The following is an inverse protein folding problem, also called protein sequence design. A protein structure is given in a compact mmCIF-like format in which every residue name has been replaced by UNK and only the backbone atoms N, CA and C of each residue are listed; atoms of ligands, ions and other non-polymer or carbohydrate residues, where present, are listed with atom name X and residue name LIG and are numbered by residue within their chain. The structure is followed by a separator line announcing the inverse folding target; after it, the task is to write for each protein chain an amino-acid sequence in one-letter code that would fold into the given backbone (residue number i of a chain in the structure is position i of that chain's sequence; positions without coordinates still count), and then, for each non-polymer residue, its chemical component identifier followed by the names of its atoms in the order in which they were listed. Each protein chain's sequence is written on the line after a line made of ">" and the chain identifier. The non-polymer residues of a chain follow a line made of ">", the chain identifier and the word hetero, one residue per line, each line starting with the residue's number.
data_IF_951621444130
#
_entry.id   IF_951621444130
#
_cell.length_a   1.000
_cell.length_b   1.000
_cell.length_c   1.000
_cell.angle_alpha   90.00
_cell.angle_beta   90.00
_cell.angle_gamma   90.00
#
_symmetry.space_group_name_H-M   'P 1'
#
loop_
_entity.id
_entity.type
_entity.pdbx_description
1 polymer ?
#
# COMPACT_ATOMS: atom_id res chain seq x y z
N UNK A 1 -9.90 2.61 2.54
CA UNK A 1 -8.09 3.41 2.77
C UNK A 1 -8.38 4.46 2.16
N UNK A 2 -8.27 5.90 3.01
CA UNK A 2 -8.33 7.25 2.82
C UNK A 2 -7.03 7.73 2.55
N UNK A 3 -7.18 8.88 1.88
CA UNK A 3 -6.41 9.77 1.07
C UNK A 3 -6.60 11.40 2.02
N UNK A 4 -5.08 11.90 2.23
CA UNK A 4 -4.92 13.08 3.26
C UNK A 4 -4.34 14.12 2.39
N UNK A 5 -4.52 15.00 2.08
CA UNK A 5 -3.76 16.24 1.53
C UNK A 5 -3.00 16.95 2.81
N UNK A 6 -1.74 16.96 2.47
CA UNK A 6 -0.98 17.41 3.48
C UNK A 6 -0.34 18.81 2.89
N UNK A 7 0.23 19.73 3.42
CA UNK A 7 0.63 21.20 2.90
C UNK A 7 1.28 21.86 4.15
N UNK A 8 2.82 21.90 2.96
CA UNK A 8 3.79 22.26 3.16
C UNK A 8 3.84 23.84 2.83
N UNK A 9 4.37 24.77 3.62
CA UNK A 9 5.06 25.85 3.26
C UNK A 9 6.43 26.40 3.74
N UNK A 10 7.40 25.93 2.82
CA UNK A 10 9.06 25.98 3.48
C UNK A 10 9.03 27.02 4.15
N UNK A 11 8.76 28.39 3.90
CA UNK A 11 9.44 29.29 4.71
C UNK A 11 8.41 30.01 6.24
N UNK A 12 7.47 28.88 6.57
CA UNK A 12 6.69 29.06 8.23
C UNK A 12 7.42 27.84 8.51
N UNK A 13 7.07 26.64 8.02
CA UNK A 13 7.57 25.66 8.42
C UNK A 13 8.65 25.31 9.08
N UNK A 14 8.61 24.24 9.98
CA UNK A 14 10.13 23.92 10.66
C UNK A 14 10.58 23.34 9.39
N UNK A 15 9.93 22.30 8.58
CA UNK A 15 10.39 21.32 8.10
C UNK A 15 10.65 22.65 6.49
N UNK A 16 12.23 22.89 6.12
CA UNK A 16 12.75 23.59 5.09
C UNK A 16 12.90 23.44 3.80
N UNK A 17 13.16 24.04 2.86
CA UNK A 17 13.44 23.40 1.55
C UNK A 17 14.93 22.80 1.68
N UNK A 18 15.96 23.55 2.43
CA UNK A 18 17.50 22.88 2.96
C UNK A 18 17.02 21.40 3.22
N UNK A 19 15.97 21.18 4.50
CA UNK A 19 15.91 20.07 4.37
C UNK A 19 15.32 19.38 3.76
N UNK A 20 14.44 19.72 2.73
CA UNK A 20 13.62 18.25 1.82
C UNK A 20 15.05 18.02 0.74
N UNK A 21 16.12 19.24 0.27
CA UNK A 21 16.75 18.41 -0.36
C UNK A 21 17.54 17.54 0.39
N UNK A 22 18.66 17.49 1.70
CA UNK A 22 18.92 16.63 2.40
C UNK A 22 18.24 15.52 2.42
N UNK A 23 17.12 15.31 2.65
CA UNK A 23 15.95 14.02 2.92
C UNK A 23 15.79 13.65 1.79
N UNK A 24 15.78 14.05 0.67
CA UNK A 24 15.42 13.39 -0.85
C UNK A 24 16.72 12.56 -0.95
N UNK A 25 17.93 12.57 -0.29
CA UNK A 25 19.05 11.77 -0.49
C UNK A 25 19.03 10.07 0.28
N UNK A 26 18.32 10.62 1.57
CA UNK A 26 18.37 9.55 2.49
C UNK A 26 16.47 8.61 2.70
N UNK A 27 16.01 9.14 1.56
CA UNK A 27 14.51 8.60 1.66
C UNK A 27 14.27 7.27 2.22
N UNK A 28 15.22 6.53 1.81
CA UNK A 28 15.16 5.12 2.72
C UNK A 28 14.78 4.46 3.76
N UNK A 29 16.00 5.77 4.56
CA UNK A 29 16.09 5.82 6.09
C UNK A 29 15.55 6.60 6.81
N UNK A 30 14.67 7.83 6.42
CA UNK A 30 14.44 8.69 7.30
C UNK A 30 12.94 8.36 7.88
N UNK A 31 13.04 9.04 8.77
CA UNK A 31 11.86 8.82 9.99
C UNK A 31 10.94 10.45 9.80
N UNK A 32 10.07 10.08 8.46
CA UNK A 32 9.07 11.54 8.72
C UNK A 32 7.79 11.71 9.14
N UNK A 33 7.73 12.74 9.71
CA UNK A 33 6.33 13.08 10.68
C UNK A 33 5.97 14.19 10.32
N UNK A 34 4.74 14.55 10.13
CA UNK A 34 3.39 15.20 10.01
C UNK A 34 2.15 15.86 10.66
N UNK A 35 2.26 17.03 10.85
CA UNK A 35 1.00 17.00 11.93
C UNK A 35 -0.40 16.95 10.81
N UNK A 36 -1.27 16.63 11.56
CA UNK A 36 -2.30 15.89 10.89
C UNK A 36 -4.03 16.92 11.58
N UNK A 37 -4.62 17.46 10.72
CA UNK A 37 -5.60 17.92 10.92
C UNK A 37 -7.01 17.13 11.83
N UNK A 38 -6.86 16.43 10.96
CA UNK A 38 -8.39 15.14 10.93
C UNK A 38 -7.33 14.18 11.44
N UNK A 39 -6.87 13.93 12.26
CA UNK A 39 -6.13 12.74 12.93
C UNK A 39 -7.05 11.60 13.10
N UNK A 40 -8.66 12.19 13.69
CA UNK A 40 -9.41 11.16 13.87
C UNK A 40 -10.01 10.19 12.79
N UNK A 41 -9.58 10.77 11.52
CA UNK A 41 -10.18 10.14 10.91
C UNK A 41 -9.16 9.04 9.94
N UNK A 42 -7.67 9.30 10.64
CA UNK A 42 -6.57 9.14 9.69
C UNK A 42 -6.27 7.40 10.66
N UNK A 43 -5.55 6.89 9.99
CA UNK A 43 -4.98 5.27 10.00
C UNK A 43 -3.82 5.12 9.89
N UNK A 44 -2.96 3.76 10.21
CA UNK A 44 -1.54 3.74 9.74
C UNK A 44 -2.37 2.86 8.59
N UNK A 45 -1.58 3.12 6.88
CA UNK A 45 -1.76 2.53 5.90
C UNK A 45 -2.85 3.97 4.74
N UNK A 46 -3.24 4.56 5.49
CA UNK A 46 -3.71 5.61 4.89
C UNK A 46 -2.82 6.35 3.74
N UNK A 47 -3.26 6.87 2.44
CA UNK A 47 -2.08 7.68 1.78
C UNK A 47 -2.02 9.37 2.35
N UNK A 48 -1.68 9.51 1.49
CA UNK A 48 -1.50 11.28 1.36
C UNK A 48 -1.01 11.79 0.11
N UNK A 49 -1.04 13.15 -0.07
CA UNK A 49 -0.18 13.57 -1.19
C UNK A 49 0.26 14.76 -0.44
N UNK A 50 1.38 15.40 -0.93
CA UNK A 50 1.52 16.52 0.00
C UNK A 50 1.64 17.61 -1.20
N UNK A 51 1.33 18.74 -0.77
CA UNK A 51 1.39 19.93 -1.64
C UNK A 51 1.89 21.25 -1.12
N UNK A 52 3.18 21.72 -1.73
CA UNK A 52 3.61 23.08 -1.34
C UNK A 52 3.00 23.93 -1.82
N UNK A 53 2.71 24.97 -0.36
CA UNK A 53 1.93 26.04 -0.62
C UNK A 53 2.55 27.52 -0.31
N UNK A 54 2.27 28.11 -1.07
CA UNK A 54 2.91 29.81 -0.77
C UNK A 54 3.32 30.81 -1.84
N UNK A 55 4.77 30.77 -1.61
CA UNK A 55 5.65 31.35 -2.18
C UNK A 55 6.24 30.30 -3.57
N UNK A 56 6.84 31.28 -4.42
CA UNK A 56 7.09 30.47 -5.86
C UNK A 56 6.14 29.40 -6.71
N UNK A 57 6.56 28.28 -7.01
CA UNK A 57 5.89 27.43 -7.52
C UNK A 57 5.79 26.48 -6.65
N UNK A 58 4.05 26.21 -7.02
CA UNK A 58 3.09 25.71 -5.71
C UNK A 58 2.66 24.47 -6.46
N UNK A 59 2.44 23.09 -5.73
CA UNK A 59 2.02 22.12 -6.98
C UNK A 59 2.16 20.51 -5.64
N UNK A 60 1.61 19.29 -6.29
CA UNK A 60 2.23 18.37 -5.38
C UNK A 60 3.80 17.95 -5.79
N UNK A 61 4.23 17.83 -4.71
CA UNK A 61 5.93 17.54 -4.23
C UNK A 61 6.51 16.17 -3.58
N UNK A 62 4.63 15.44 -3.36
CA UNK A 62 5.14 14.08 -2.56
C UNK A 62 4.47 13.55 -2.63
N UNK A 63 4.06 11.85 -2.81
CA UNK A 63 2.75 11.16 -2.32
C UNK A 63 3.52 9.89 -1.53
N UNK A 64 2.66 9.51 -0.48
CA UNK A 64 3.30 8.46 0.23
C UNK A 64 2.18 7.96 1.35
N UNK A 65 2.26 7.32 2.56
CA UNK A 65 1.25 6.89 3.38
C UNK A 65 1.54 7.03 4.83
N UNK A 66 1.02 6.95 5.73
CA UNK A 66 1.97 7.02 7.07
C UNK A 66 1.40 5.85 7.41
N UNK A 67 2.44 5.75 8.38
CA UNK A 67 3.55 4.50 8.91
C UNK A 67 2.67 4.16 10.38
N UNK A 68 2.44 5.52 11.08
CA UNK A 68 2.26 4.89 12.23
C UNK A 68 0.92 5.61 12.32
N UNK A 69 -0.28 4.96 13.50
CA UNK A 69 -1.04 5.67 14.19
C UNK A 69 -1.17 7.54 14.57
N UNK A 70 -1.83 7.68 14.65
CA UNK A 70 -1.54 9.36 15.12
C UNK A 70 -1.26 9.30 16.74
N UNK A 71 -0.51 10.84 16.66
CA UNK A 71 0.30 10.61 18.66
C UNK A 71 -0.06 12.32 18.80
N UNK A 72 0.45 12.49 19.82
CA UNK A 72 0.24 13.93 20.33
C UNK A 72 1.80 13.97 20.43
N UNK A 73 2.23 15.17 20.16
CA UNK A 73 3.28 16.17 20.38
C UNK A 73 3.42 17.42 20.57
N UNK A 74 4.41 18.13 20.35
CA UNK A 74 4.28 19.74 21.04
C UNK A 74 4.04 20.15 19.43
N UNK A 75 3.37 21.37 19.69
CA UNK A 75 3.29 22.46 18.47
C UNK A 75 4.49 22.60 17.93
N UNK A 76 4.75 21.98 16.09
CA UNK A 76 5.91 22.79 15.67
C UNK A 76 6.44 23.74 15.85
N UNK A 77 5.53 25.02 15.81
CA UNK A 77 5.33 26.71 15.37
C UNK A 77 5.43 26.69 17.00
N UNK A 78 6.01 26.13 17.76
CA UNK A 78 6.35 26.75 19.12
C UNK A 78 5.83 27.51 19.86
N UNK A 79 3.81 27.05 19.64
CA UNK A 79 3.22 27.51 20.40
C UNK A 79 2.30 26.26 21.29
N UNK A 80 2.76 26.73 22.50
CA UNK A 80 1.95 26.18 23.91
C UNK A 80 0.96 25.09 23.79
N UNK A 81 0.47 24.57 22.92
CA UNK A 81 -0.56 23.52 22.11
C UNK A 81 0.13 22.43 22.41
N UNK A 82 -0.32 21.16 22.12
CA UNK A 82 -0.64 19.46 21.54
C UNK A 82 -1.37 19.64 20.25
N UNK A 83 -0.55 19.06 19.78
CA UNK A 83 -0.86 18.55 18.02
C UNK A 83 -0.64 17.42 17.87
N UNK A 84 -1.42 16.39 16.86
CA UNK A 84 -1.46 15.21 16.29
C UNK A 84 -0.44 14.94 14.93
N UNK A 85 0.47 13.92 15.30
CA UNK A 85 1.46 13.45 14.08
C UNK A 85 1.26 12.57 13.70
N UNK A 86 1.64 12.24 12.75
CA UNK A 86 1.65 10.87 12.11
C UNK A 86 2.91 10.46 11.80
N UNK A 87 4.10 9.56 11.35
CA UNK A 87 4.79 9.22 11.15
C UNK A 87 4.26 8.65 9.52
N UNK A 88 5.03 8.70 8.57
CA UNK A 88 4.74 8.76 7.08
C UNK A 88 5.94 8.34 6.27
N UNK A 89 5.73 7.59 5.31
CA UNK A 89 6.69 6.86 4.53
C UNK A 89 6.53 7.50 3.03
N UNK A 90 7.39 8.44 1.96
CA UNK A 90 7.23 8.90 0.70
C UNK A 90 7.44 7.92 -0.23
N UNK A 91 6.71 7.61 -1.13
CA UNK A 91 6.25 6.82 -2.18
C UNK A 91 6.79 7.57 -3.38
N UNK A 92 6.88 8.96 -3.73
CA UNK A 92 7.32 9.65 -4.83
C UNK A 92 7.48 11.01 -3.83
N UNK A 93 8.83 11.91 -4.68
CA UNK A 93 9.15 13.30 -4.73
C UNK A 93 9.22 13.69 -6.05
N UNK A 94 9.07 15.10 -5.69
CA UNK A 94 9.30 16.05 -7.25
C UNK A 94 9.99 17.07 -6.36
N UNK A 95 11.29 17.40 -6.86
CA UNK A 95 11.86 18.71 -6.36
C UNK A 95 10.92 20.31 -7.04
N UNK A 96 10.43 20.95 -5.98
CA UNK A 96 10.16 21.83 -6.76
C UNK A 96 10.41 22.86 -7.31
N UNK A 97 11.89 23.02 -7.54
CA UNK A 97 12.19 24.26 -8.42
C UNK A 97 13.20 23.90 -9.09
N UNK A 98 12.91 22.21 -9.49
CA UNK A 98 14.12 21.28 -10.61
C UNK A 98 13.00 20.78 -11.50
N UNK A 99 11.74 20.99 -10.97
CA UNK A 99 10.93 19.75 -11.83
C UNK A 99 9.77 20.41 -11.98
N UNK A 100 8.80 20.16 -13.51
CA UNK A 100 7.69 20.44 -13.56
C UNK A 100 6.93 19.37 -12.44
N UNK A 101 5.81 20.12 -11.62
CA UNK A 101 4.89 19.88 -10.36
C UNK A 101 3.88 19.59 -11.19
N UNK A 102 2.62 18.85 -10.76
CA UNK A 102 1.16 19.23 -10.83
C UNK A 102 0.59 20.73 -9.66
N UNK A 103 0.66 21.10 -10.51
CA UNK A 103 0.54 22.18 -9.77
C UNK A 103 -0.91 22.83 -9.15
N UNK A 104 -0.52 23.78 -8.22
CA UNK A 104 -1.97 24.25 -7.86
C UNK A 104 -3.17 24.58 -8.92
N UNK A 105 -2.92 25.33 -10.10
CA UNK A 105 -3.42 26.31 -10.18
C UNK A 105 -4.64 24.88 -11.44
N UNK A 106 -3.45 23.94 -11.46
CA UNK A 106 -3.78 22.95 -12.45
C UNK A 106 -4.63 21.99 -11.63
N UNK A 107 -4.43 21.89 -10.22
CA UNK A 107 -5.48 21.28 -9.39
C UNK A 107 -6.58 21.88 -8.62
N UNK A 108 -6.75 22.94 -8.79
CA UNK A 108 -8.04 23.63 -8.88
C UNK A 108 -8.50 23.62 -9.92
N UNK A 109 -8.18 23.41 -11.48
CA UNK A 109 -8.90 23.72 -12.34
C UNK A 109 -9.89 21.71 -12.80
N UNK A 110 -8.92 21.07 -12.37
CA UNK A 110 -9.01 19.67 -12.55
C UNK A 110 -10.42 18.82 -11.30
N UNK A 111 -9.83 19.68 -10.01
CA UNK A 111 -10.36 19.36 -8.71
C UNK A 111 -10.95 20.08 -8.32
N UNK A 112 -11.71 21.46 -8.72
CA UNK A 112 -12.57 22.48 -7.88
C UNK A 112 -13.34 22.27 -6.75
N UNK A 113 -13.62 21.49 -6.45
CA UNK A 113 -14.19 20.82 -5.21
C UNK A 113 -13.37 21.22 -3.81
N UNK A 114 -11.82 20.92 -4.20
CA UNK A 114 -10.92 20.79 -3.31
C UNK A 114 -10.42 22.10 -3.05
N UNK A 115 -9.98 22.76 -1.93
CA UNK A 115 -9.25 23.97 -1.87
C UNK A 115 -7.16 22.70 -1.90
N UNK A 116 -6.82 23.36 -2.36
CA UNK A 116 -5.46 23.41 -2.51
C UNK A 116 -4.28 24.10 -2.21
N UNK A 117 -4.90 25.26 -2.11
CA UNK A 117 -3.50 26.32 -1.57
C UNK A 117 -3.78 26.95 -0.62
N UNK A 118 -4.69 26.07 0.42
CA UNK A 118 -5.54 27.15 1.44
C UNK A 118 -5.83 26.13 2.29
N UNK A 119 -6.56 26.23 3.79
CA UNK A 119 -6.53 25.43 4.91
C UNK A 119 -5.72 24.59 5.67
N UNK A 120 -6.29 24.13 6.22
CA UNK A 120 -5.64 22.68 7.72
C UNK A 120 -4.16 22.08 6.68
N UNK A 121 -3.70 21.48 7.21
CA UNK A 121 -2.61 20.22 6.83
C UNK A 121 -3.35 19.50 7.15
N UNK A 122 -3.00 17.96 6.09
CA UNK A 122 -4.12 16.73 6.89
C UNK A 122 -5.38 16.69 7.18
N UNK A 123 -6.03 17.44 5.96
CA UNK A 123 -7.02 17.48 5.58
C UNK A 123 -7.79 15.94 4.53
N UNK A 124 -8.53 15.27 4.59
CA UNK A 124 -9.30 14.10 4.22
C UNK A 124 -9.70 14.88 2.88
N UNK A 125 -9.13 13.90 1.66
CA UNK A 125 -9.85 14.56 0.50
C UNK A 125 -10.77 12.93 0.51
N UNK A 126 -11.99 13.89 0.50
CA UNK A 126 -13.49 12.96 0.21
C UNK A 126 -12.79 11.51 -1.07
N UNK A 127 -13.65 10.45 -0.67
CA UNK A 127 -13.05 9.46 -1.77
C UNK A 127 -13.52 9.40 -3.27
N UNK A 128 -14.36 9.85 -4.03
CA UNK A 128 -14.56 9.89 -5.22
C UNK A 128 -13.46 11.20 -5.67
N UNK A 129 -12.79 12.56 -4.93
CA UNK A 129 -12.04 13.18 -5.03
C UNK A 129 -10.58 12.85 -5.22
N UNK A 130 -10.57 11.85 -4.46
CA UNK A 130 -9.07 10.99 -4.43
C UNK A 130 -9.06 10.12 -5.20
N UNK A 131 -10.20 9.47 -5.52
CA UNK A 131 -10.02 8.24 -6.70
C UNK A 131 -9.61 8.95 -8.11
N UNK A 132 -10.35 10.04 -8.48
CA UNK A 132 -10.22 11.28 -9.41
C UNK A 132 -8.49 11.86 -9.30
N UNK A 133 -8.44 12.02 -8.17
CA UNK A 133 -6.94 12.90 -8.05
C UNK A 133 -5.65 11.77 -8.58
N UNK A 134 -6.13 10.25 -8.25
CA UNK A 134 -4.94 8.69 -8.21
C UNK A 134 -5.42 8.89 -9.79
N UNK A 135 -5.89 9.10 -10.27
CA UNK A 135 -6.22 8.78 -11.78
C UNK A 135 -5.48 9.92 -13.25
N UNK A 136 -5.97 11.02 -12.18
CA UNK A 136 -5.05 12.09 -12.97
C UNK A 136 -3.70 11.95 -13.15
N UNK A 137 -3.00 11.54 -11.22
CA UNK A 137 -2.09 11.21 -10.87
C UNK A 137 -0.88 10.09 -11.51
N UNK A 138 -1.75 9.08 -12.02
CA UNK A 138 -1.02 8.35 -13.31
C UNK A 138 -0.98 8.88 -14.27
N UNK A 139 -1.80 9.39 -14.80
CA UNK A 139 -1.71 9.66 -15.71
C UNK A 139 -0.63 11.05 -16.39
N UNK A 140 -0.21 11.97 -15.30
CA UNK A 140 0.49 12.76 -15.27
C UNK A 140 1.95 11.90 -15.08
N UNK A 141 2.30 10.97 -14.03
CA UNK A 141 3.20 10.41 -13.74
C UNK A 141 3.35 9.14 -15.50
N UNK A 142 2.88 9.00 -16.13
CA UNK A 142 3.05 8.28 -17.00
C UNK A 142 3.49 9.24 -18.21
N UNK A 143 3.25 10.94 -18.56
CA UNK A 143 3.09 11.72 -18.76
C UNK A 143 5.16 12.42 -18.61
N UNK A 144 5.83 11.78 -17.69
CA UNK A 144 6.85 12.55 -17.58
C UNK A 144 8.03 11.56 -17.99
N UNK A 145 8.05 10.83 -18.94
CA UNK A 145 8.96 10.21 -20.19
C UNK A 145 10.61 10.24 -19.36
N UNK A 146 10.28 9.81 -17.97
CA UNK A 146 11.84 9.72 -17.13
C UNK A 146 12.84 10.95 -17.87
N UNK A 147 12.30 12.13 -17.97
CA UNK A 147 12.91 13.31 -18.10
C UNK A 147 12.79 14.41 -16.35
N UNK A 148 12.11 13.45 -15.68
CA UNK A 148 11.62 14.45 -14.63
C UNK A 148 13.01 14.22 -13.39
N UNK A 149 14.15 13.28 -13.30
CA UNK A 149 14.92 13.02 -13.06
C UNK A 149 16.12 12.88 -13.44
N UNK A 150 16.62 14.41 -14.24
CA UNK A 150 17.90 14.70 -14.30
C UNK A 150 18.70 15.12 -12.94
N UNK A 151 18.96 14.59 -12.57
CA UNK A 151 20.33 14.62 -11.26
C UNK A 151 20.49 12.74 -10.68
N UNK A 152 21.43 12.48 -12.15
CA UNK A 152 21.42 10.77 -11.48
C UNK A 152 20.72 10.06 -11.25
N UNK A 153 20.60 8.83 -12.28
CA UNK A 153 20.35 7.66 -12.18
C UNK A 153 20.28 6.83 -10.83
N UNK A 154 20.31 7.50 -9.62
CA UNK A 154 20.75 6.51 -9.08
C UNK A 154 18.86 6.65 -7.90
N UNK A 155 18.15 8.01 -8.07
CA UNK A 155 16.58 8.39 -7.81
C UNK A 155 15.78 7.72 -8.84
N UNK A 156 15.96 6.57 -9.70
CA UNK A 156 14.90 5.68 -9.93
C UNK A 156 14.29 5.04 -9.34
N UNK A 157 14.74 4.48 -8.31
CA UNK A 157 14.60 3.41 -7.59
C UNK A 157 13.63 3.93 -6.07
N UNK A 158 13.43 4.83 -5.74
CA UNK A 158 13.25 5.66 -4.68
C UNK A 158 11.81 5.30 -3.95
N UNK A 159 10.95 4.06 -4.48
CA UNK A 159 10.12 3.31 -3.42
C UNK A 159 10.92 2.30 -2.96
N UNK A 160 11.57 2.31 -1.78
CA UNK A 160 11.73 1.43 -1.52
C UNK A 160 11.33 0.10 -1.50
N UNK A 161 12.02 -1.18 -1.92
CA UNK A 161 11.21 -2.38 -2.28
C UNK A 161 10.38 -2.87 -1.02
N UNK A 162 9.21 -3.28 -1.27
CA UNK A 162 8.66 -3.59 0.27
C UNK A 162 9.04 -5.19 0.43
N UNK A 163 9.29 -4.85 1.96
CA UNK A 163 9.51 -6.63 1.96
C UNK A 163 8.76 -7.36 3.26
N UNK A 164 9.08 -8.45 3.33
CA UNK A 164 8.69 -9.29 4.53
C UNK A 164 8.06 -8.49 5.47
N UNK A 165 7.92 -7.32 6.37
CA UNK A 165 7.89 -6.37 7.29
C UNK A 165 6.77 -5.60 6.67
N UNK A 166 6.69 -5.14 5.99
CA UNK A 166 5.74 -4.23 5.19
C UNK A 166 4.56 -5.52 4.65
N UNK A 167 4.77 -6.52 4.45
CA UNK A 167 4.03 -7.48 4.16
C UNK A 167 3.23 -8.24 5.43
N UNK A 168 4.01 -8.26 6.55
CA UNK A 168 2.94 -8.42 7.86
C UNK A 168 2.32 -7.90 8.48
N UNK A 169 2.90 -6.07 8.29
CA UNK A 169 2.21 -5.25 8.82
C UNK A 169 0.62 -5.36 7.99
N UNK A 170 0.78 -5.48 6.96
CA UNK A 170 -0.78 -5.17 5.90
C UNK A 170 -1.04 -6.11 6.40
N UNK A 171 -1.14 -7.62 6.46
CA UNK A 171 -1.64 -8.74 6.67
C UNK A 171 -2.75 -8.11 7.78
N UNK A 172 -1.19 -7.92 9.21
CA UNK A 172 -2.07 -7.63 10.53
C UNK A 172 -2.76 -6.87 10.35
N UNK A 173 -3.37 -5.59 9.69
CA UNK A 173 -3.95 -4.79 9.07
C UNK A 173 -5.16 -4.93 9.02
N UNK A 174 -4.78 -6.03 7.72
CA UNK A 174 -6.50 -6.13 7.09
C UNK A 174 -7.26 -7.17 7.68
N UNK A 175 -6.21 -7.89 8.88
CA UNK A 175 -7.33 -9.02 9.33
C UNK A 175 -6.81 -8.74 10.71
N UNK A 176 -7.17 -7.16 11.33
CA UNK A 176 -7.17 -7.08 12.47
C UNK A 176 -8.90 -7.59 13.10
N UNK A 177 -8.80 -8.15 14.32
CA UNK A 177 -10.01 -8.19 15.08
C UNK A 177 -10.62 -8.91 14.18
N UNK A 178 -10.41 -9.68 12.90
CA UNK A 178 -11.28 -10.63 12.21
C UNK A 178 -10.98 -12.59 13.15
N UNK A 179 -12.03 -12.76 13.24
CA UNK A 179 -12.12 -14.36 13.44
C UNK A 179 -12.78 -15.64 12.51
N UNK A 180 -11.85 -16.73 12.79
CA UNK A 180 -12.62 -17.48 11.81
C UNK A 180 -13.16 -18.42 12.31
N UNK A 181 -13.71 -19.42 11.36
CA UNK A 181 -14.81 -20.12 12.09
C UNK A 181 -14.76 -20.89 13.71
N UNK A 182 -13.42 -20.98 14.15
CA UNK A 182 -13.60 -21.26 15.43
C UNK A 182 -13.52 -20.71 16.55
N UNK A 183 -13.30 -19.13 15.98
CA UNK A 183 -13.36 -18.11 16.97
C UNK A 183 -11.73 -17.44 17.37
N UNK A 184 -10.71 -18.03 15.78
CA UNK A 184 -9.16 -17.62 16.73
C UNK A 184 -9.26 -16.53 15.72
N UNK A 185 -7.87 -15.40 15.35
CA UNK A 185 -7.40 -14.40 14.93
C UNK A 185 -7.38 -15.49 13.63
N UNK A 186 -7.69 -14.42 12.56
CA UNK A 186 -7.91 -14.91 11.19
C UNK A 186 -6.17 -14.72 10.88
N UNK A 187 -5.51 -13.21 11.04
CA UNK A 187 -4.28 -13.48 10.97
C UNK A 187 -3.32 -14.91 11.03
N UNK A 188 -3.58 -15.34 11.82
CA UNK A 188 -2.71 -16.98 12.11
C UNK A 188 -2.59 -17.87 10.83
N UNK A 189 -3.80 -17.86 10.36
CA UNK A 189 -3.76 -18.34 8.39
C UNK A 189 -2.95 -17.44 7.70
N UNK A 190 -3.11 -16.31 7.21
CA UNK A 190 -1.85 -16.13 6.59
C UNK A 190 -0.33 -15.76 7.39
N UNK A 191 -0.18 -16.05 8.25
CA UNK A 191 0.76 -16.05 8.90
C UNK A 191 1.72 -17.66 8.65
N UNK A 192 0.17 -18.56 9.07
CA UNK A 192 1.05 -19.96 8.81
C UNK A 192 1.49 -20.52 7.20
N UNK A 193 0.74 -19.52 6.50
CA UNK A 193 1.12 -19.57 4.89
C UNK A 193 2.52 -18.98 4.35
N UNK A 194 2.41 -18.08 4.63
CA UNK A 194 3.84 -17.15 4.45
C UNK A 194 4.94 -17.88 5.12
N UNK A 195 5.04 -18.37 6.46
CA UNK A 195 5.71 -18.74 7.25
C UNK A 195 6.13 -20.33 6.35
N UNK A 196 5.39 -20.78 5.89
CA UNK A 196 5.82 -21.72 4.84
C UNK A 196 6.74 -21.38 3.71
N UNK A 197 6.94 -20.58 2.84
CA UNK A 197 7.63 -20.11 2.00
C UNK A 197 8.94 -20.98 2.01
N UNK A 198 9.52 -20.90 0.92
CA UNK A 198 10.91 -21.09 0.81
C UNK A 198 11.64 -19.98 0.98
N UNK A 199 11.54 -19.00 -0.07
CA UNK A 199 12.03 -17.80 -0.32
C UNK A 199 11.17 -16.53 0.03
N UNK A 200 11.88 -15.11 0.55
CA UNK A 200 11.34 -14.13 0.73
C UNK A 200 9.82 -13.74 -0.68
N UNK A 201 9.87 -13.88 -1.75
CA UNK A 201 8.84 -13.43 -2.96
C UNK A 201 7.44 -14.87 -2.10
N UNK A 202 7.48 -16.02 -1.89
CA UNK A 202 6.90 -16.99 -1.63
C UNK A 202 6.27 -16.50 0.00
N UNK A 203 7.09 -15.76 0.69
CA UNK A 203 6.51 -15.25 2.13
C UNK A 203 5.60 -14.49 2.21
N UNK A 204 6.08 -13.18 0.97
CA UNK A 204 5.14 -11.70 1.11
C UNK A 204 4.43 -12.63 0.61
N UNK A 205 3.70 -13.22 -0.64
CA UNK A 205 2.50 -13.76 -1.23
C UNK A 205 1.86 -14.47 -0.04
N UNK A 206 2.20 -15.56 0.88
CA UNK A 206 1.87 -16.44 1.41
C UNK A 206 1.49 -15.11 2.68
N UNK A 207 1.62 -14.27 3.23
CA UNK A 207 1.30 -13.13 4.12
C UNK A 207 0.17 -11.92 3.61
N UNK A 208 0.29 -12.34 2.02
CA UNK A 208 -0.68 -11.52 1.74
C UNK A 208 -1.75 -11.57 0.51
N UNK A 209 -1.62 -13.57 0.60
CA UNK A 209 -2.94 -14.13 -0.27
C UNK A 209 -4.54 -13.50 -0.21
N UNK A 210 -4.72 -13.42 0.79
CA UNK A 210 -6.04 -13.40 1.94
C UNK A 210 -6.49 -12.14 1.66
N UNK A 211 -5.18 -10.81 1.30
CA UNK A 211 -5.67 -9.51 1.16
C UNK A 211 -6.66 -8.93 0.65
N UNK A 212 -6.06 -9.11 -0.73
CA UNK A 212 -7.14 -8.58 -1.73
C UNK A 212 -8.65 -8.97 -1.87
N UNK A 213 -8.73 -10.28 -1.06
CA UNK A 213 -9.84 -11.08 -1.49
C UNK A 213 -11.05 -10.08 -0.14
N UNK A 214 -10.07 -10.54 0.91
CA UNK A 214 -10.63 -9.77 2.11
C UNK A 214 -10.94 -8.68 3.02
N UNK A 215 -10.32 -7.96 2.01
CA UNK A 215 -10.08 -6.54 2.54
C UNK A 215 -10.24 -5.73 1.83
N UNK A 216 -10.44 -4.31 2.22
CA UNK A 216 -10.21 -3.45 1.08
C UNK A 216 -9.05 -2.67 0.31
N UNK A 217 -7.79 -3.75 0.50
CA UNK A 217 -6.93 -2.98 0.17
C UNK A 217 -6.55 -3.63 -1.25
N UNK A 218 -6.27 -2.85 -2.40
CA UNK A 218 -5.69 -2.86 -4.03
C UNK A 218 -4.86 -3.43 -4.43
N UNK A 219 -4.82 -3.77 -5.41
CA UNK A 219 -2.97 -4.14 -6.21
C UNK A 219 -2.58 -3.03 -6.75
N UNK A 220 -3.52 -1.68 -6.60
CA UNK A 220 -2.72 -0.04 -6.60
C UNK A 220 -2.06 0.15 -5.40
N UNK A 221 -2.49 0.19 -4.69
CA UNK A 221 -2.03 -0.12 -2.64
C UNK A 221 -0.91 -0.44 -2.77
N UNK A 222 -0.56 -1.92 -3.12
CA UNK A 222 0.44 -3.09 -3.29
C UNK A 222 1.55 -1.76 -3.87
N UNK A 223 1.30 -1.63 -5.25
CA UNK A 223 2.44 -0.88 -6.04
C UNK A 223 3.10 0.13 -5.60
N UNK A 224 2.25 0.84 -4.77
CA UNK A 224 2.24 2.38 -3.89
C UNK A 224 3.22 1.85 -2.73
N UNK A 225 3.59 1.25 -2.15
CA UNK A 225 3.78 0.67 -1.29
C UNK A 225 5.52 -0.36 -1.25
N UNK A 226 5.70 -0.33 -3.24
CA UNK A 226 7.30 -1.05 -3.30
C UNK A 226 6.71 -2.36 -3.69
N UNK A 227 5.80 -2.78 -3.02
CA UNK A 227 5.52 -4.03 -4.01
C UNK A 227 5.98 -4.34 -5.20
N UNK A 228 6.88 -5.15 -5.62
CA UNK A 228 7.04 -6.10 -7.17
C UNK A 228 6.03 -6.16 -8.18
N UNK A 229 6.23 -5.58 -9.44
CA UNK A 229 4.93 -6.35 -10.61
C UNK A 229 5.03 -7.58 -9.95
N UNK A 230 6.20 -8.71 -10.03
CA UNK A 230 5.75 -9.86 -10.33
C UNK A 230 5.07 -9.98 -8.55
N UNK A 231 5.04 -9.63 -7.56
CA UNK A 231 4.45 -9.95 -6.39
C UNK A 231 2.68 -9.94 -6.46
N UNK A 232 2.54 -8.72 -7.17
CA UNK A 232 1.66 -8.14 -7.18
C UNK A 232 0.66 -8.84 -8.00
N UNK A 233 0.90 -9.03 -9.17
CA UNK A 233 0.73 -10.03 -10.56
C UNK A 233 0.27 -11.64 -9.77
N UNK A 234 1.34 -12.03 -8.99
CA UNK A 234 0.94 -13.25 -8.10
C UNK A 234 -0.57 -12.87 -7.43
N UNK A 235 -0.02 -12.17 -6.29
CA UNK A 235 -1.25 -11.92 -5.59
C UNK A 235 -2.92 -11.92 -6.04
N UNK A 236 -2.95 -10.89 -7.44
CA UNK A 236 -4.05 -10.83 -8.31
C UNK A 236 -4.34 -12.08 -8.58
N UNK A 237 -3.33 -13.01 -9.44
CA UNK A 237 -3.57 -14.43 -9.61
C UNK A 237 -4.26 -15.37 -8.41
N UNK A 238 -4.14 -15.19 -7.18
CA UNK A 238 -4.73 -15.88 -5.63
C UNK A 238 -5.39 -15.19 -5.77
N UNK A 239 -6.35 -14.08 -5.95
CA UNK A 239 -7.49 -13.53 -5.75
C UNK A 239 -8.48 -14.18 -6.40
N UNK A 240 -9.58 -14.83 -5.66
CA UNK A 240 -10.41 -15.69 -6.08
C UNK A 240 -11.98 -15.09 -6.59
N UNK A 241 -11.91 -14.77 -7.50
CA UNK A 241 -13.14 -13.46 -8.36
C UNK A 241 -14.53 -15.08 -8.28
N UNK A 242 -15.60 -14.69 -7.09
CA UNK A 242 -16.37 -15.46 -6.65
C UNK A 242 -17.64 -16.12 -7.89
N UNK A 243 -16.99 -15.36 -8.92
CA UNK A 243 -18.16 -15.46 -10.34
C UNK A 243 -17.45 -17.27 -11.07
N UNK A 244 -16.14 -17.28 -10.55
CA UNK A 244 -15.69 -18.46 -11.29
C UNK A 244 -15.71 -19.76 -9.93
N UNK A 245 -16.23 -20.56 -10.64
CA UNK A 245 -15.77 -22.14 -10.23
C UNK A 245 -14.38 -22.46 -9.55
N UNK A 246 -14.44 -22.83 -8.20
CA UNK A 246 -13.38 -22.80 -7.20
C UNK A 246 -12.33 -23.73 -7.90
N UNK A 247 -12.59 -24.67 -7.97
CA UNK A 247 -11.44 -25.69 -9.13
C UNK A 247 -10.77 -25.38 -10.80
N UNK A 248 -11.72 -24.36 -10.87
CA UNK A 248 -11.36 -23.66 -12.71
C UNK A 248 -10.61 -22.58 -11.71
N UNK A 249 -10.88 -21.67 -10.98
CA UNK A 249 -9.79 -20.83 -10.48
C UNK A 249 -8.75 -21.27 -9.83
N UNK A 250 -8.49 -22.82 -9.16
CA UNK A 250 -7.19 -23.26 -8.85
C UNK A 250 -6.65 -23.88 -10.38
N UNK A 251 -7.30 -24.47 -11.53
CA UNK A 251 -6.55 -24.69 -13.08
C UNK A 251 -6.06 -23.46 -13.34
N UNK A 252 -7.13 -22.84 -13.52
CA UNK A 252 -6.04 -21.23 -14.23
C UNK A 252 -4.17 -20.84 -12.97
N UNK A 253 -4.38 -21.10 -11.49
CA UNK A 253 -2.87 -20.81 -11.02
C UNK A 253 -2.21 -21.99 -11.81
N UNK A 254 -2.20 -23.71 -11.88
CA UNK A 254 -1.62 -24.05 -12.31
C UNK A 254 -1.32 -23.54 -13.43
N UNK A 255 -2.70 -23.20 -14.68
CA UNK A 255 -1.88 -22.82 -16.06
C UNK A 255 -0.79 -21.38 -16.24
N UNK A 256 -0.97 -20.87 -15.65
CA UNK A 256 -0.52 -19.41 -15.66
C UNK A 256 1.02 -19.93 -15.71
N UNK A 257 1.40 -20.70 -15.29
CA UNK A 257 3.03 -21.03 -14.77
C UNK A 257 3.31 -20.31 -13.37
N UNK A 258 2.60 -19.37 -12.96
CA UNK A 258 3.16 -18.68 -11.81
C UNK A 258 3.81 -19.86 -10.75
N UNK A 259 5.29 -20.25 -10.43
CA UNK A 259 5.63 -20.78 -9.26
C UNK A 259 5.02 -20.65 -8.04
N UNK A 260 5.68 -19.64 -7.93
CA UNK A 260 5.49 -18.84 -6.61
C UNK A 260 3.72 -18.52 -6.16
N UNK A 261 2.89 -18.39 -6.93
CA UNK A 261 1.44 -18.79 -7.08
C UNK A 261 0.81 -20.17 -6.31
N UNK A 262 1.85 -21.00 -7.43
CA UNK A 262 1.12 -22.22 -7.10
C UNK A 262 2.07 -22.68 -5.70
N UNK A 263 3.23 -22.42 -5.30
CA UNK A 263 3.51 -22.65 -4.26
C UNK A 263 3.06 -22.61 -2.57
N UNK A 264 2.52 -20.93 -3.22
CA UNK A 264 1.04 -20.27 -2.12
C UNK A 264 0.38 -21.11 -1.97
N UNK A 265 -0.73 -20.93 -3.28
CA UNK A 265 -1.74 -22.13 -2.99
C UNK A 265 -1.78 -23.48 -2.25
N UNK A 266 -0.44 -23.91 -2.84
CA UNK A 266 -0.46 -25.13 -1.69
C UNK A 266 -0.09 -25.45 -0.62
N UNK A 267 0.45 -24.60 0.11
CA UNK A 267 1.16 -24.02 1.29
C UNK A 267 -0.87 -23.50 2.25
N UNK A 268 -1.44 -23.14 1.34
CA UNK A 268 -2.94 -22.36 2.33
C UNK A 268 -3.51 -23.46 1.72
N UNK A 269 -3.63 -24.44 1.05
CA UNK A 269 -4.68 -25.54 1.00
C UNK A 269 -4.08 -26.59 1.91
N UNK A 270 -2.41 -26.60 2.33
CA UNK A 270 -2.28 -27.91 3.45
C UNK A 270 -2.66 -27.24 4.43
N UNK A 271 -2.29 -25.97 4.91
CA UNK A 271 -3.00 -25.29 6.17
C UNK A 271 -4.64 -25.22 6.52
N UNK A 272 -5.06 -24.78 5.46
CA UNK A 272 -6.71 -25.32 5.24
C UNK A 272 -6.72 -26.91 6.08
N UNK A 273 -6.74 -27.51 5.46
CA UNK A 273 -6.80 -29.23 5.38
C UNK A 273 -6.79 -29.40 6.78
N UNK A 274 -5.49 -28.69 7.20
CA UNK A 274 -5.08 -29.28 8.49
C UNK A 274 -6.15 -28.47 9.77
N UNK A 275 -6.25 -27.60 9.65
CA UNK A 275 -7.06 -26.96 10.25
C UNK A 275 -9.05 -27.28 10.06
N UNK A 276 -9.20 -27.45 9.33
CA UNK A 276 -9.92 -27.97 8.63
C UNK A 276 -10.79 -29.43 9.64
N UNK A 277 -9.54 -30.44 9.43
CA UNK A 277 -9.35 -31.94 9.98
C UNK A 277 -9.56 -31.35 11.38
N UNK A 278 -9.32 -30.73 12.17
CA UNK A 278 -8.96 -30.11 13.43
C UNK A 278 -10.18 -29.92 13.89
N UNK A 279 -11.04 -28.89 13.35
CA UNK A 279 -12.07 -28.30 13.62
C UNK A 279 -13.24 -29.36 13.33
N UNK A 280 -13.14 -30.08 12.68
CA UNK A 280 -14.80 -30.94 12.16
C UNK A 280 -15.46 -30.48 10.81
N UNK A 281 -14.82 -29.47 9.95
CA UNK A 281 -15.09 -28.75 9.24
C UNK A 281 -15.11 -29.70 7.52
N UNK A 282 -16.20 -30.97 7.93
CA UNK A 282 -15.75 -31.66 6.77
C UNK A 282 -16.07 -31.24 5.10
N UNK A 283 -16.74 -30.20 5.09
CA UNK A 283 -17.24 -29.57 3.48
C UNK A 283 -15.52 -28.61 3.41
N UNK A 284 -14.76 -27.77 4.36
CA UNK A 284 -14.00 -27.30 4.07
C UNK A 284 -12.91 -28.69 3.24
N UNK A 285 -12.52 -29.22 4.26
CA UNK A 285 -12.38 -30.62 4.01
C UNK A 285 -12.15 -31.28 2.88
N UNK A 286 -13.82 -31.47 1.97
CA UNK A 286 -13.65 -32.22 1.12
C UNK A 286 -12.99 -31.11 -0.25
N UNK A 287 -13.40 -29.53 0.20
CA UNK A 287 -13.24 -29.11 -0.94
C UNK A 287 -11.66 -28.52 -1.13
N UNK A 288 -10.67 -28.39 -0.35
CA UNK A 288 -9.36 -28.31 -0.44
C UNK A 288 -8.97 -29.77 -0.98
N UNK A 289 -9.29 -30.84 -0.65
CA UNK A 289 -8.54 -32.52 -1.25
C UNK A 289 -8.97 -32.06 -2.50
N UNK A 290 -10.04 -31.90 -3.15
CA UNK A 290 -10.44 -32.45 -4.60
C UNK A 290 -9.37 -31.06 -5.01
N UNK A 291 -8.90 -29.97 -4.70
CA UNK A 291 -8.67 -28.99 -5.18
C UNK A 291 -6.64 -29.75 -5.34
N UNK A 292 -6.65 -30.08 -3.97
CA UNK A 292 -5.21 -30.66 -4.03
C UNK A 292 -4.79 -31.89 -5.29
N UNK A 293 -5.70 -33.04 -5.09
CA UNK A 293 -6.17 -33.86 -6.07
C UNK A 293 -5.61 -33.16 -7.57
N UNK A 294 -6.89 -32.01 -7.87
CA UNK A 294 -6.32 -31.47 -8.99
C UNK A 294 -5.14 -30.99 -9.77
N UNK A 295 -4.37 -29.94 -8.67
CA UNK A 295 -3.29 -30.18 -8.69
C UNK A 295 -2.07 -30.30 -8.88
N UNK A 296 -2.24 -31.61 -8.15
CA UNK A 296 -1.69 -33.54 -8.27
C UNK A 296 -1.63 -33.71 -9.59
N UNK A 297 -2.71 -33.93 -10.17
CA UNK A 297 -3.18 -34.31 -11.64
C UNK A 297 -2.25 -33.29 -12.56
N UNK A 298 -2.63 -32.41 -13.12
CA UNK A 298 -2.17 -31.41 -13.76
C UNK A 298 -0.47 -31.16 -13.88
N UNK A 299 0.21 -31.46 -12.42
CA UNK A 299 1.48 -31.26 -12.32
C UNK A 299 2.12 -32.37 -12.91
N UNK A 300 1.07 -33.26 -12.56
CA UNK A 300 2.13 -34.78 -12.98
C UNK A 300 1.94 -35.23 -14.68
N UNK A 301 1.15 -34.51 -15.05
CA UNK A 301 1.14 -35.18 -16.52
C UNK A 301 2.16 -33.77 -17.30
N UNK A 302 2.73 -33.13 -16.93
CA UNK A 302 3.75 -32.34 -17.42
C UNK A 302 5.07 -32.55 -17.32
#
# INVERSE_FOLDING_TARGET
>A
MKTFILKWRPLISSYKMEQFEEDMHYLEYGEFNWSVHEWEKARSGDNFYMVKVGEGSTGIVMKGFFTSAPYEAADWSGKRRQVHYMDFRPTFYIHPDKCRMMTTEELTTLIPEFEWDRGHSGMELPQELASKLDTIWEEYIGSLDGKVWDTDSASRNLIPEAGIDDALKIATDAHYDAKDLDGRPVILHPLSVGMAGSNDEEMICGFLHDVLEDSDYTAGYLRDRGFSEQIVDTLMLLCHDKSIPYLDYVRNIVDSGNRTALAVKLNDLHHNLSRGKAGGHLKQVKKHSEALELIHKLTSTK
#
